data_IF_532755737600
#
_entry.id   IF_532755737600
#
_cell.length_a   1.000
_cell.length_b   1.000
_cell.length_c   1.000
_cell.angle_alpha   90.00
_cell.angle_beta   90.00
_cell.angle_gamma   90.00
#
_symmetry.space_group_name_H-M   'P 1'
#
loop_
_entity.id
_entity.type
_entity.pdbx_description
1 polymer ?
#
# COMPACT_ATOMS: atom_id res chain seq x y z
N UNK A 1 11.62 -21.14 12.77
CA UNK A 1 11.65 -21.20 11.80
C UNK A 1 11.35 -21.80 10.67
N UNK A 2 10.61 -22.23 9.42
CA UNK A 2 10.77 -22.90 8.96
C UNK A 2 11.06 -22.37 7.27
N UNK A 3 10.54 -23.05 6.53
CA UNK A 3 11.30 -22.96 4.76
C UNK A 3 10.27 -21.98 4.33
N UNK A 4 10.34 -21.55 3.38
CA UNK A 4 9.18 -20.98 2.31
C UNK A 4 8.34 -21.68 1.85
N UNK A 5 8.63 -22.97 1.27
CA UNK A 5 7.96 -23.60 0.50
C UNK A 5 7.18 -24.31 2.14
N UNK A 6 7.40 -24.54 3.50
CA UNK A 6 6.53 -25.32 3.83
C UNK A 6 5.73 -24.16 4.68
N UNK A 7 6.36 -22.79 4.89
CA UNK A 7 5.39 -21.61 5.03
C UNK A 7 4.20 -21.13 3.87
N UNK A 8 4.42 -21.37 2.70
CA UNK A 8 3.59 -21.60 1.30
C UNK A 8 2.07 -22.44 1.82
N UNK A 9 2.27 -23.83 2.26
CA UNK A 9 1.92 -25.05 2.55
C UNK A 9 1.05 -24.73 3.68
N UNK A 10 2.03 -24.26 4.46
CA UNK A 10 0.73 -23.84 5.71
C UNK A 10 -0.58 -22.78 5.38
N UNK A 11 0.15 -21.74 4.85
CA UNK A 11 -0.73 -20.49 4.29
C UNK A 11 -1.96 -20.77 3.68
N UNK A 12 -1.84 -21.66 2.78
CA UNK A 12 -2.47 -22.78 1.67
C UNK A 12 -3.53 -23.62 2.43
N UNK A 13 -3.19 -24.32 2.85
CA UNK A 13 -4.21 -24.96 3.89
C UNK A 13 -5.07 -24.27 4.81
N UNK A 14 -4.26 -23.03 5.52
CA UNK A 14 -5.05 -22.08 5.93
C UNK A 14 -6.59 -21.48 5.09
N UNK A 15 -5.77 -20.65 4.01
CA UNK A 15 -6.74 -20.23 3.43
C UNK A 15 -7.76 -21.36 2.71
N UNK A 16 -7.77 -22.63 2.50
CA UNK A 16 -8.80 -23.80 2.46
C UNK A 16 -9.34 -24.60 3.29
N UNK A 17 -8.55 -24.22 4.46
CA UNK A 17 -9.78 -24.61 5.42
C UNK A 17 -10.81 -23.90 6.11
N UNK A 18 -10.12 -22.18 5.97
CA UNK A 18 -11.45 -21.02 5.87
C UNK A 18 -12.45 -21.55 5.02
N UNK A 19 -11.84 -21.31 3.56
CA UNK A 19 -13.26 -21.41 2.58
C UNK A 19 -14.13 -22.78 2.32
N UNK A 20 -13.86 -24.01 3.03
CA UNK A 20 -14.60 -24.94 3.09
C UNK A 20 -15.35 -25.13 4.49
N UNK A 21 -15.04 -24.03 5.60
CA UNK A 21 -15.50 -24.22 6.87
C UNK A 21 -16.70 -23.05 6.35
N UNK A 22 -16.66 -22.43 5.50
CA UNK A 22 -17.83 -20.93 5.33
C UNK A 22 -18.34 -21.06 3.88
N UNK A 23 -18.21 -21.93 2.57
CA UNK A 23 -18.51 -22.02 2.03
C UNK A 23 -18.71 -23.73 1.04
N UNK A 24 -19.22 -23.91 -0.01
CA UNK A 24 -19.70 -25.56 -0.43
C UNK A 24 -18.83 -25.27 -1.85
N UNK A 25 -17.81 -24.30 -1.74
CA UNK A 25 -17.29 -23.91 -2.84
C UNK A 25 -15.78 -25.05 -3.23
N UNK A 26 -15.66 -26.18 -4.16
CA UNK A 26 -14.30 -26.92 -4.51
C UNK A 26 -12.85 -26.10 -3.91
N UNK A 27 -11.75 -26.54 -3.88
CA UNK A 27 -10.75 -26.45 -3.52
C UNK A 27 -9.99 -26.14 -5.24
N UNK A 28 -10.62 -26.31 -6.30
CA UNK A 28 -10.26 -25.85 -7.57
C UNK A 28 -10.00 -24.68 -7.82
N UNK A 29 -11.04 -23.89 -7.06
CA UNK A 29 -11.00 -22.85 -7.38
C UNK A 29 -10.01 -21.84 -6.19
N UNK A 30 -9.24 -22.34 -5.49
CA UNK A 30 -8.55 -22.26 -4.69
C UNK A 30 -6.79 -22.16 -5.32
N UNK A 31 -6.12 -21.02 -5.84
CA UNK A 31 -5.27 -21.01 -6.56
C UNK A 31 -3.52 -21.31 -5.83
N UNK A 32 -2.82 -21.38 -6.49
CA UNK A 32 -1.32 -22.02 -5.66
C UNK A 32 -1.24 -20.52 -4.97
N UNK A 33 -0.66 -20.32 -3.86
CA UNK A 33 0.29 -19.42 -3.43
C UNK A 33 1.49 -18.78 -4.42
N UNK A 34 1.84 -17.52 -4.68
CA UNK A 34 2.52 -17.02 -5.18
C UNK A 34 3.72 -16.61 -4.28
N UNK A 35 4.86 -17.15 -4.33
CA UNK A 35 6.09 -16.30 -2.89
C UNK A 35 6.84 -16.01 -4.94
N UNK A 36 7.45 -14.52 -4.16
CA UNK A 36 8.86 -13.86 -4.52
C UNK A 36 9.43 -13.70 -3.72
N UNK A 37 10.34 -12.57 -3.67
CA UNK A 37 11.13 -12.80 -2.92
C UNK A 37 11.08 -12.59 -1.46
N UNK A 38 12.34 -13.35 -0.53
CA UNK A 38 11.88 -13.53 0.54
C UNK A 38 12.35 -12.11 1.20
N UNK A 39 13.49 -11.95 0.85
CA UNK A 39 14.30 -10.86 1.82
C UNK A 39 14.62 -9.56 0.50
N UNK A 40 14.84 -8.05 0.68
CA UNK A 40 14.95 -7.18 0.44
C UNK A 40 13.49 -6.29 -0.60
N UNK A 41 12.58 -7.04 -0.02
CA UNK A 41 11.31 -6.54 -0.61
C UNK A 41 10.60 -5.24 -0.04
N UNK A 42 10.52 -4.82 1.15
CA UNK A 42 9.76 -4.06 1.61
C UNK A 42 10.50 -2.85 0.91
N UNK A 43 9.79 -1.75 0.51
CA UNK A 43 9.85 -0.30 0.40
C UNK A 43 9.43 0.57 1.57
N UNK A 44 9.31 0.29 2.57
CA UNK A 44 9.04 1.03 4.17
C UNK A 44 9.63 0.23 4.99
N UNK A 45 9.97 1.31 5.87
CA UNK A 45 10.31 0.69 7.47
C UNK A 45 9.76 2.09 8.42
N UNK A 46 9.28 1.49 9.80
CA UNK A 46 9.62 2.75 10.80
C UNK A 46 10.26 2.71 11.77
N UNK A 47 11.28 3.39 11.76
CA UNK A 47 12.33 3.03 13.13
C UNK A 47 11.63 3.66 14.16
N UNK A 48 11.86 3.16 15.24
CA UNK A 48 11.65 3.86 16.64
C UNK A 48 12.63 4.51 17.71
N UNK A 49 13.10 6.05 18.46
CA UNK A 49 14.43 5.89 19.22
C UNK A 49 14.41 6.03 20.03
N UNK A 50 14.93 5.64 21.28
CA UNK A 50 14.70 5.54 22.91
C UNK A 50 16.23 5.59 23.61
N UNK A 51 16.20 6.38 24.50
CA UNK A 51 18.03 6.38 24.92
C UNK A 51 18.96 6.36 24.21
N UNK A 52 19.01 7.29 22.51
CA UNK A 52 19.97 7.19 21.70
C UNK A 52 19.75 5.91 20.81
N UNK A 53 19.35 5.05 21.12
CA UNK A 53 18.91 3.63 20.44
C UNK A 53 17.91 3.67 19.02
N UNK A 54 18.35 3.94 18.10
CA UNK A 54 16.98 3.35 17.16
C UNK A 54 16.88 2.47 16.46
N UNK A 55 15.36 2.17 16.57
CA UNK A 55 15.25 0.65 16.12
C UNK A 55 13.79 0.30 16.10
N UNK A 56 13.85 -0.98 16.09
CA UNK A 56 11.93 -1.78 16.39
C UNK A 56 11.73 -2.24 17.57
N UNK A 57 10.48 -1.90 17.94
CA UNK A 57 10.23 -2.46 18.93
C UNK A 57 9.93 -3.72 19.06
N UNK A 58 10.59 -4.48 20.17
CA UNK A 58 10.21 -6.10 20.20
C UNK A 58 8.72 -5.80 20.71
N UNK A 59 8.06 -7.36 20.50
CA UNK A 59 6.95 -8.03 21.14
C UNK A 59 5.96 -8.03 21.76
N UNK A 60 5.18 -7.03 21.77
CA UNK A 60 4.51 -6.64 22.89
C UNK A 60 5.10 -5.63 24.59
N UNK A 61 5.93 -5.34 23.48
CA UNK A 61 6.73 -4.01 24.32
C UNK A 61 7.16 -2.49 23.43
N UNK A 62 7.41 -1.48 24.64
CA UNK A 62 7.70 -0.27 23.89
C UNK A 62 9.74 -0.72 23.69
N UNK A 63 10.04 -1.68 24.06
CA UNK A 63 11.59 -1.85 24.23
C UNK A 63 11.98 -1.80 22.84
N UNK A 64 13.15 -0.96 22.71
CA UNK A 64 13.86 -0.59 21.10
C UNK A 64 15.15 -1.70 21.05
N UNK A 65 15.00 -2.20 20.30
CA UNK A 65 16.04 -3.34 19.90
C UNK A 65 16.73 -2.37 18.80
N UNK A 66 18.15 -1.72 18.50
CA UNK A 66 18.73 -1.65 17.93
C UNK A 66 18.54 -2.17 16.32
N UNK A 67 18.50 -1.56 15.47
CA UNK A 67 18.90 -1.98 13.77
C UNK A 67 19.69 -1.86 13.18
N UNK A 68 20.99 -2.01 13.10
CA UNK A 68 21.64 -1.89 11.81
C UNK A 68 21.53 -2.07 10.38
N UNK A 69 20.88 -3.48 10.09
CA UNK A 69 20.59 -3.68 8.98
C UNK A 69 19.36 -4.92 9.14
N UNK A 70 18.46 -3.89 8.31
CA UNK A 70 16.78 -5.01 8.23
C UNK A 70 16.96 -6.07 6.80
N UNK A 71 17.26 -7.38 6.77
CA UNK A 71 17.22 -8.17 5.43
C UNK A 71 15.70 -7.82 4.46
N UNK A 72 14.83 -7.39 5.39
CA UNK A 72 13.61 -7.37 4.63
C UNK A 72 13.35 -6.08 3.50
N UNK A 73 13.93 -5.29 3.98
CA UNK A 73 13.82 -3.69 3.58
C UNK A 73 14.73 -3.92 2.19
N UNK A 74 14.69 -2.60 1.16
CA UNK A 74 15.82 -3.06 0.30
C UNK A 74 17.16 -2.11 0.85
N UNK A 75 18.04 -2.41 0.02
CA UNK A 75 19.44 -2.00 0.20
C UNK A 75 19.77 0.18 0.30
N UNK A 76 18.64 0.39 -0.36
CA UNK A 76 18.50 1.96 -0.36
C UNK A 76 18.03 2.52 1.10
N UNK A 77 17.57 1.78 1.59
CA UNK A 77 16.38 1.96 3.51
C UNK A 77 17.80 1.62 4.42
N UNK A 78 18.60 0.46 4.02
CA UNK A 78 20.08 -0.16 5.11
C UNK A 78 20.48 0.86 5.03
N UNK A 79 21.25 1.78 3.49
CA UNK A 79 21.70 2.89 3.73
C UNK A 79 21.67 4.41 4.17
N UNK A 80 20.13 4.40 4.20
CA UNK A 80 19.62 5.57 5.32
C UNK A 80 19.44 5.27 6.69
N UNK A 81 19.60 3.77 6.97
CA UNK A 81 19.41 3.42 8.43
C UNK A 81 21.05 3.55 9.21
N UNK A 82 21.71 3.21 8.20
CA UNK A 82 23.68 3.15 8.56
C UNK A 82 23.70 4.57 8.87
N UNK A 83 23.40 5.95 8.18
CA UNK A 83 23.40 7.05 8.50
C UNK A 83 22.33 7.91 9.59
N UNK A 84 21.35 7.36 9.85
CA UNK A 84 20.36 7.67 11.09
C UNK A 84 21.39 7.30 12.27
N UNK A 85 21.94 5.94 12.29
CA UNK A 85 22.95 5.18 13.48
C UNK A 85 23.91 6.37 13.56
N UNK A 86 24.82 6.83 12.91
CA UNK A 86 25.68 7.61 12.72
C UNK A 86 25.25 8.79 13.15
N UNK A 87 24.34 9.50 12.93
CA UNK A 87 23.78 10.93 12.96
C UNK A 87 22.44 11.16 14.61
N UNK A 88 22.31 9.92 15.00
CA UNK A 88 21.14 9.94 16.29
C UNK A 88 21.71 10.51 17.21
N UNK A 89 21.25 11.52 17.09
CA UNK A 89 21.17 12.72 18.51
C UNK A 89 20.05 12.74 19.63
N UNK A 90 19.08 12.61 18.83
CA UNK A 90 17.63 12.10 19.85
C UNK A 90 16.35 12.13 18.35
N UNK A 91 16.40 11.48 18.02
CA UNK A 91 15.28 10.48 16.98
C UNK A 91 14.41 10.05 17.85
N UNK A 92 13.25 10.36 17.92
CA UNK A 92 11.88 9.48 18.61
C UNK A 92 11.27 8.31 17.65
N UNK A 93 11.40 8.74 16.25
CA UNK A 93 10.69 8.13 15.23
C UNK A 93 11.39 8.54 13.64
N UNK A 94 11.74 7.71 12.81
CA UNK A 94 11.96 7.51 11.46
C UNK A 94 11.29 6.93 10.68
N UNK A 95 10.50 7.69 9.36
CA UNK A 95 9.96 6.60 8.55
C UNK A 95 11.14 6.66 7.32
N UNK A 96 11.28 5.90 6.45
CA UNK A 96 12.39 5.71 5.77
C UNK A 96 11.25 5.27 4.56
N UNK A 97 11.19 5.52 3.26
CA UNK A 97 10.04 5.15 2.21
C UNK A 97 11.02 5.61 1.06
N UNK A 98 10.69 4.01 0.05
CA UNK A 98 11.84 4.40 -1.54
C UNK A 98 10.50 4.37 -2.38
N UNK A 99 10.90 4.79 -3.34
CA UNK A 99 10.46 4.13 -4.76
C UNK A 99 10.15 2.81 -4.59
N UNK A 100 9.65 2.19 -5.51
CA UNK A 100 9.70 0.32 -5.98
C UNK A 100 10.58 0.42 -6.27
N UNK A 101 11.46 1.10 -7.09
CA UNK A 101 12.37 1.08 -8.36
C UNK A 101 14.16 1.53 -7.00
N UNK A 102 13.57 1.82 -5.96
CA UNK A 102 14.79 2.56 -4.65
C UNK A 102 15.38 3.87 -5.08
N UNK A 103 15.15 4.05 -6.61
CA UNK A 103 15.99 5.59 -6.65
C UNK A 103 15.66 6.52 -6.14
N UNK A 104 13.80 6.87 -5.75
CA UNK A 104 14.02 8.14 -4.15
C UNK A 104 13.35 7.53 -3.50
N UNK A 105 14.22 8.37 -2.08
CA UNK A 105 13.27 8.15 -0.71
C UNK A 105 12.82 9.24 -0.13
N UNK A 106 12.34 9.16 0.52
CA UNK A 106 11.52 9.94 1.38
C UNK A 106 11.91 9.77 3.02
N UNK A 107 12.36 10.45 3.50
CA UNK A 107 12.75 10.66 5.10
C UNK A 107 11.95 11.30 6.01
N UNK A 108 10.94 11.04 6.96
CA UNK A 108 10.28 11.66 7.73
C UNK A 108 10.70 11.10 9.36
N UNK A 109 11.38 12.32 9.85
CA UNK A 109 11.36 12.42 11.37
C UNK A 109 10.46 12.85 12.32
N UNK A 110 10.64 12.43 13.43
CA UNK A 110 10.39 13.36 14.95
C UNK A 110 11.91 13.14 15.57
N UNK A 111 11.48 14.35 16.23
CA UNK A 111 13.19 14.30 17.16
C UNK A 111 13.58 15.43 16.83
N UNK A 112 15.02 15.33 17.05
CA UNK A 112 16.10 16.51 16.92
C UNK A 112 17.24 15.78 15.93
N UNK A 113 17.66 17.09 14.88
CA UNK A 113 18.44 16.33 14.26
C UNK A 113 19.70 17.66 14.02
N UNK A 114 20.51 17.20 13.90
CA UNK A 114 22.36 18.47 13.78
C UNK A 114 22.16 18.57 12.03
N UNK A 115 22.47 17.34 11.85
CA UNK A 115 23.07 17.48 10.37
C UNK A 115 22.33 17.24 9.71
N UNK A 116 21.16 18.32 9.18
CA UNK A 116 20.16 18.53 8.15
C UNK A 116 20.74 18.68 6.77
N UNK A 117 21.76 19.20 6.53
CA UNK A 117 22.46 19.01 5.12
C UNK A 117 23.20 18.08 4.48
N UNK A 118 23.22 16.91 5.32
CA UNK A 118 23.88 15.52 5.07
C UNK A 118 22.54 14.59 4.46
N UNK A 119 21.69 15.25 5.71
CA UNK A 119 19.94 14.29 5.31
C UNK A 119 19.71 14.78 3.84
N UNK A 120 19.48 16.16 3.78
CA UNK A 120 19.29 16.51 2.45
C UNK A 120 20.01 16.24 1.42
N UNK A 121 21.10 15.75 1.26
CA UNK A 121 22.06 15.50 0.33
C UNK A 121 22.15 13.82 0.07
N UNK A 122 20.86 13.15 0.56
CA UNK A 122 20.83 11.71 0.31
C UNK A 122 19.30 11.45 0.25
N UNK A 123 18.69 12.04 0.92
CA UNK A 123 16.79 11.77 0.03
C UNK A 123 16.18 12.66 -0.79
N UNK A 124 15.34 12.41 -1.19
CA UNK A 124 14.64 13.02 -2.15
C UNK A 124 13.96 14.41 -1.91
N UNK A 125 13.12 13.15 -0.53
CA UNK A 125 12.05 14.04 0.42
C UNK A 125 12.49 14.05 1.70
N UNK A 126 12.75 14.84 2.47
CA UNK A 126 12.80 15.61 3.99
C UNK A 126 12.08 16.12 5.15
N UNK A 127 11.33 15.39 5.49
CA UNK A 127 10.40 15.83 6.42
C UNK A 127 10.91 15.80 8.31
N UNK A 128 10.67 16.93 9.25
CA UNK A 128 11.16 16.76 10.00
C UNK A 128 10.09 17.51 10.93
N UNK A 129 9.76 16.73 11.72
CA UNK A 129 8.30 17.49 12.72
C UNK A 129 7.28 17.54 12.79
N UNK A 130 7.40 16.92 11.06
CA UNK A 130 5.63 17.22 9.54
C UNK A 130 6.29 18.83 9.29
N UNK A 131 7.31 19.33 9.39
CA UNK A 131 7.92 20.37 7.92
C UNK A 131 8.38 19.69 7.35
N UNK A 132 8.30 20.13 5.41
CA UNK A 132 9.17 19.49 4.65
C UNK A 132 10.32 20.75 4.49
N UNK A 133 11.35 20.29 4.74
CA UNK A 133 13.01 20.50 4.34
C UNK A 133 13.37 20.95 2.65
N UNK A 134 13.00 19.93 2.24
CA UNK A 134 13.13 19.43 0.62
C UNK A 134 11.91 20.41 -0.10
N UNK A 135 12.19 20.73 -1.16
CA UNK A 135 11.20 21.15 -1.97
C UNK A 135 10.38 20.20 -2.74
N UNK A 136 10.65 19.21 -3.08
CA UNK A 136 10.12 18.39 -3.73
C UNK A 136 9.11 17.64 -1.98
N UNK A 137 7.97 16.83 -2.45
CA UNK A 137 7.37 16.63 -1.22
C UNK A 137 6.73 14.97 -1.60
N UNK A 138 6.75 14.78 -2.87
CA UNK A 138 6.48 13.19 -3.03
C UNK A 138 7.34 12.81 -3.80
N UNK A 139 7.55 11.37 -3.68
CA UNK A 139 8.54 10.41 -4.69
C UNK A 139 7.25 9.83 -5.86
N UNK A 140 8.30 9.28 -6.83
CA UNK A 140 7.84 8.24 -8.01
C UNK A 140 7.61 7.20 -8.04
N UNK A 141 6.94 6.40 -7.59
CA UNK A 141 6.81 4.80 -8.07
C UNK A 141 5.98 4.21 -9.25
N UNK A 142 6.32 3.45 -9.69
CA UNK A 142 6.43 3.03 -10.87
C UNK A 142 5.74 1.36 -10.68
N UNK A 143 4.03 1.16 -11.22
CA UNK A 143 3.47 -0.42 -11.24
C UNK A 143 3.06 -0.65 -12.53
N UNK A 144 3.63 -1.28 -13.62
CA UNK A 144 3.57 -1.61 -14.67
C UNK A 144 4.03 -0.45 -15.15
N UNK A 145 2.96 0.30 -16.34
CA UNK A 145 2.70 1.33 -17.20
C UNK A 145 2.67 2.74 -16.86
N UNK A 146 2.43 2.71 -15.28
CA UNK A 146 1.95 3.69 -14.49
C UNK A 146 2.97 4.10 -13.69
N UNK A 147 2.72 5.44 -13.24
CA UNK A 147 3.55 6.34 -12.18
C UNK A 147 2.73 6.62 -11.34
N UNK A 148 3.18 7.02 -9.83
CA UNK A 148 2.20 7.18 -8.94
C UNK A 148 3.27 8.36 -7.88
N UNK A 149 2.38 9.57 -7.68
CA UNK A 149 2.60 9.72 -6.48
C UNK A 149 2.64 9.42 -5.41
N UNK A 150 3.99 9.19 -4.89
CA UNK A 150 3.70 8.88 -2.93
C UNK A 150 4.20 9.48 -2.10
N UNK A 151 3.24 10.06 -1.80
CA UNK A 151 3.42 11.19 -0.37
C UNK A 151 4.30 9.99 1.46
N UNK A 152 4.45 10.63 2.11
CA UNK A 152 5.10 10.37 3.70
C UNK A 152 3.57 10.06 4.09
N UNK A 153 2.37 10.17 4.14
CA UNK A 153 1.55 10.08 4.92
C UNK A 153 0.41 8.87 3.76
N UNK A 154 0.74 8.70 2.63
CA UNK A 154 -0.04 8.08 1.51
C UNK A 154 -0.07 6.84 2.13
N UNK A 155 -0.59 5.71 1.82
CA UNK A 155 -0.99 4.11 1.86
C UNK A 155 0.03 3.83 0.75
N UNK A 156 0.95 3.16 0.42
CA UNK A 156 1.29 2.23 -0.59
C UNK A 156 1.35 1.00 -0.35
N UNK A 157 1.77 0.05 -1.36
CA UNK A 157 1.96 -1.38 -0.94
C UNK A 157 3.36 -1.28 -0.22
N UNK A 158 3.71 -1.88 0.05
CA UNK A 158 5.25 -2.30 1.03
C UNK A 158 5.83 -2.98 0.46
N UNK A 159 5.50 -4.45 -0.59
CA UNK A 159 6.00 -5.11 -1.31
C UNK A 159 6.11 -4.83 -2.84
N UNK A 160 7.25 -4.53 -3.25
CA UNK A 160 7.31 -4.30 -4.35
C UNK A 160 7.22 -4.99 -5.76
N UNK A 161 7.62 -6.32 -4.99
CA UNK A 161 7.46 -7.54 -6.05
C UNK A 161 5.90 -8.08 -6.42
N UNK A 162 5.36 -7.91 -5.79
CA UNK A 162 4.25 -8.82 -5.59
C UNK A 162 2.76 -7.57 -5.61
N UNK A 163 2.81 -6.21 -5.54
CA UNK A 163 2.01 -4.99 -5.98
C UNK A 163 1.52 -5.50 -7.29
N UNK A 164 2.53 -5.58 -8.32
CA UNK A 164 2.35 -5.78 -9.65
C UNK A 164 1.20 -6.98 -10.16
N UNK A 165 1.89 -7.75 -9.19
CA UNK A 165 0.61 -9.34 -9.55
C UNK A 165 -0.39 -9.44 -8.83
N UNK A 166 -0.57 -9.06 -7.79
CA UNK A 166 -1.77 -8.42 -6.92
C UNK A 166 -2.56 -7.42 -7.81
N UNK A 167 -2.12 -6.68 -8.83
CA UNK A 167 -2.87 -6.15 -9.51
C UNK A 167 -3.06 -6.50 -10.87
N UNK A 168 -2.41 -7.26 -11.30
CA UNK A 168 -2.99 -7.87 -12.73
C UNK A 168 -3.82 -8.86 -12.41
N UNK A 169 -4.33 -9.62 -11.16
CA UNK A 169 -5.18 -9.92 -10.69
C UNK A 169 -6.56 -9.50 -11.15
N UNK A 170 -6.78 -8.16 -10.47
CA UNK A 170 -7.78 -7.31 -10.87
C UNK A 170 -7.74 -6.81 -12.26
N UNK A 171 -6.52 -6.69 -12.54
CA UNK A 171 -6.39 -6.14 -13.94
C UNK A 171 -6.76 -7.60 -15.35
N UNK A 172 -7.07 -8.63 -14.96
CA UNK A 172 -7.33 -9.75 -15.47
C UNK A 172 -9.09 -10.25 -15.67
N UNK A 173 -9.47 -9.71 -14.63
CA UNK A 173 -10.81 -9.24 -13.99
C UNK A 173 -11.45 -8.02 -14.75
N UNK A 174 -10.37 -7.40 -14.67
CA UNK A 174 -11.40 -6.14 -15.78
C UNK A 174 -11.38 -6.24 -17.37
N UNK A 175 -10.02 -7.14 -18.01
CA UNK A 175 -10.00 -7.36 -19.20
C UNK A 175 -11.11 -8.42 -19.97
N UNK A 176 -11.49 -9.22 -19.36
CA UNK A 176 -12.31 -10.32 -18.88
C UNK A 176 -14.02 -9.71 -19.61
N UNK A 177 -14.17 -8.75 -18.63
CA UNK A 177 -15.51 -8.23 -18.27
C UNK A 177 -15.33 -7.68 -19.11
N UNK A 178 -14.39 -6.00 -18.94
CA UNK A 178 -14.69 -4.84 -20.16
C UNK A 178 -15.77 -4.21 -19.30
N UNK A 179 -15.73 -3.88 -17.96
CA UNK A 179 -16.96 -3.17 -17.48
C UNK A 179 -17.10 -1.80 -17.98
N UNK A 180 -18.52 -1.38 -17.98
CA UNK A 180 -19.21 -0.26 -18.22
C UNK A 180 -18.70 0.54 -16.99
N UNK A 181 -19.36 0.58 -15.64
CA UNK A 181 -19.00 0.78 -14.11
C UNK A 181 -18.46 0.13 -13.67
N UNK A 182 -17.27 0.90 -12.66
CA UNK A 182 -16.40 0.02 -11.59
C UNK A 182 -16.53 1.15 -10.57
N UNK A 183 -16.69 0.58 -9.06
CA UNK A 183 -16.36 1.33 -8.42
C UNK A 183 -15.73 0.53 -7.54
N UNK A 184 -14.34 1.48 -7.22
CA UNK A 184 -13.27 1.14 -6.21
C UNK A 184 -13.29 1.76 -5.29
N UNK A 185 -13.40 1.06 -3.95
CA UNK A 185 -13.91 1.44 -2.78
C UNK A 185 -12.32 0.98 -1.67
N UNK A 186 -12.33 1.71 -0.42
CA UNK A 186 -11.56 2.21 -0.37
C UNK A 186 -10.10 2.24 -1.26
N UNK A 187 -9.97 3.01 -2.01
CA UNK A 187 -9.37 3.40 -3.29
C UNK A 187 -7.79 4.20 -2.66
N UNK A 188 -7.93 4.63 -1.37
CA UNK A 188 -5.92 5.07 -1.45
C UNK A 188 -5.68 6.16 -2.37
N UNK A 189 -4.43 6.42 -2.31
CA UNK A 189 -4.09 7.09 -4.20
C UNK A 189 -4.81 6.51 -5.09
N UNK A 190 -5.95 6.40 -5.39
CA UNK A 190 -5.95 5.57 -6.54
C UNK A 190 -5.42 4.28 -7.74
N UNK A 191 -4.51 3.36 -6.55
CA UNK A 191 -3.80 2.80 -7.90
C UNK A 191 -4.13 1.59 -8.43
N UNK A 192 -5.31 0.98 -7.97
CA UNK A 192 -5.66 -0.14 -8.76
C UNK A 192 -6.61 0.58 -9.21
N UNK A 193 -7.64 1.54 -9.26
CA UNK A 193 -8.80 2.09 -10.47
C UNK A 193 -8.05 2.57 -11.52
N UNK A 194 -6.56 3.02 -11.31
CA UNK A 194 -5.96 4.04 -12.41
C UNK A 194 -5.14 2.36 -13.14
N UNK A 195 -4.63 1.64 -12.46
CA UNK A 195 -3.98 0.36 -13.52
C UNK A 195 -4.90 -0.04 -14.23
N UNK A 196 -6.67 -0.64 -13.49
CA UNK A 196 -7.39 -1.19 -14.89
C UNK A 196 -8.18 -0.35 -15.65
N UNK A 197 -8.05 1.28 -15.47
CA UNK A 197 -9.07 1.74 -16.25
C UNK A 197 -8.47 1.61 -17.91
N UNK A 198 -7.92 1.18 -18.64
CA UNK A 198 -7.34 1.17 -19.83
C UNK A 198 -8.56 0.16 -20.25
N UNK A 199 -9.53 -0.77 -19.66
CA UNK A 199 -10.50 -1.86 -20.01
C UNK A 199 -11.59 -1.57 -19.65
N UNK A 200 -11.60 -0.36 -18.66
CA UNK A 200 -12.90 0.06 -17.99
C UNK A 200 -13.65 1.60 -18.76
N UNK A 201 -14.74 1.30 -18.71
CA UNK A 201 -15.61 2.69 -19.02
C UNK A 201 -15.44 3.71 -18.20
N UNK A 202 -16.22 3.36 -17.22
CA UNK A 202 -16.50 4.47 -16.21
C UNK A 202 -15.49 3.80 -15.01
N UNK A 203 -14.69 4.74 -13.85
CA UNK A 203 -14.61 3.98 -12.33
C UNK A 203 -15.07 5.56 -11.71
N UNK A 204 -15.72 5.14 -10.50
CA UNK A 204 -15.51 5.88 -9.47
C UNK A 204 -14.48 5.22 -7.96
N UNK A 205 -13.61 5.72 -7.79
CA UNK A 205 -12.68 5.54 -6.18
C UNK A 205 -13.20 6.13 -5.45
N UNK A 206 -13.53 5.74 -4.26
CA UNK A 206 -14.33 6.49 -2.57
C UNK A 206 -12.89 6.06 -1.82
N UNK A 207 -12.73 7.03 -1.02
CA UNK A 207 -11.91 6.67 0.09
C UNK A 207 -12.16 8.48 1.16
N UNK A 208 -11.71 7.64 2.24
CA UNK A 208 -12.38 9.06 3.69
C UNK A 208 -11.23 9.60 3.52
N UNK A 209 -10.03 9.41 3.57
CA UNK A 209 -8.46 10.69 3.28
C UNK A 209 -8.16 11.36 2.48
N UNK A 210 -8.72 12.50 2.39
CA UNK A 210 -8.28 13.68 2.14
C UNK A 210 -7.29 13.98 1.15
N UNK A 211 -6.18 13.51 2.07
CA UNK A 211 -4.48 13.43 1.25
C UNK A 211 -4.43 11.99 -0.15
N UNK A 212 -5.09 11.26 0.53
CA UNK A 212 -5.32 9.86 -0.71
C UNK A 212 -6.00 10.31 -1.97
N UNK A 213 -7.31 11.27 -1.61
CA UNK A 213 -7.67 11.53 -2.71
C UNK A 213 -7.34 12.92 -3.08
N UNK A 214 -6.29 13.24 -2.68
CA UNK A 214 -5.33 14.49 -3.65
C UNK A 214 -4.16 14.01 -4.43
N UNK A 215 -3.82 12.83 -3.82
CA UNK A 215 -2.85 12.58 -4.60
C UNK A 215 -3.40 11.14 -5.71
N UNK A 216 -4.48 10.38 -5.43
CA UNK A 216 -4.69 9.86 -6.32
C UNK A 216 -5.38 11.06 -7.36
N UNK A 217 -5.70 12.10 -7.21
CA UNK A 217 -6.38 13.01 -8.83
C UNK A 217 -4.90 13.07 -9.05
N UNK A 218 -3.96 13.67 -8.74
CA UNK A 218 -2.31 13.93 -8.99
C UNK A 218 -1.87 12.50 -9.61
N UNK A 219 -2.19 11.38 -9.41
CA UNK A 219 -1.47 10.13 -10.36
C UNK A 219 -3.05 9.76 -11.01
N UNK A 220 -4.03 10.51 -11.42
CA UNK A 220 -4.84 10.39 -12.69
C UNK A 220 -4.37 11.54 -13.50
N UNK A 221 -3.70 12.46 -13.01
CA UNK A 221 -2.91 13.02 -13.81
C UNK A 221 -1.81 13.11 -14.59
N UNK A 222 -1.01 12.50 -14.02
CA UNK A 222 0.38 11.74 -14.60
C UNK A 222 -0.03 10.46 -15.47
N UNK A 223 -1.18 9.97 -15.49
CA UNK A 223 -1.19 9.10 -16.41
C UNK A 223 -1.93 9.48 -17.61
N UNK A 224 -2.64 10.31 -17.34
CA UNK A 224 -3.61 10.79 -18.60
C UNK A 224 -5.04 10.14 -18.14
N UNK A 225 -5.22 9.59 -17.35
CA UNK A 225 -6.54 8.96 -16.97
C UNK A 225 -7.50 9.83 -17.00
N UNK A 226 -8.90 9.52 -18.00
CA UNK A 226 -9.99 10.52 -18.05
C UNK A 226 -11.13 9.76 -17.25
N UNK A 227 -11.18 8.60 -17.49
CA UNK A 227 -12.01 7.49 -16.91
C UNK A 227 -12.24 7.21 -15.43
N UNK A 228 -11.91 7.80 -14.88
CA UNK A 228 -11.74 7.59 -13.46
C UNK A 228 -11.84 9.02 -12.89
N UNK A 229 -13.10 9.29 -11.74
CA UNK A 229 -13.33 10.24 -10.47
C UNK A 229 -13.20 9.65 -9.30
N UNK A 230 -12.83 10.60 -8.65
CA UNK A 230 -12.17 10.10 -6.75
C UNK A 230 -13.26 11.04 -6.20
N UNK A 231 -13.62 10.52 -5.11
CA UNK A 231 -14.70 11.21 -3.96
C UNK A 231 -14.33 10.89 -2.73
N UNK A 232 -14.21 11.97 -2.28
CA UNK A 232 -13.55 12.26 -0.35
C UNK A 232 -14.63 11.84 0.14
N UNK A 233 -15.19 11.11 0.80
CA UNK A 233 -16.43 10.63 1.73
C UNK A 233 -16.01 8.88 2.54
N UNK A 234 -16.05 8.54 3.50
CA UNK A 234 -16.50 7.06 3.88
C UNK A 234 -17.31 6.48 2.72
N UNK A 235 -17.17 5.31 2.82
CA UNK A 235 -17.76 4.00 1.61
C UNK A 235 -18.88 3.47 2.30
N UNK A 236 -19.07 3.78 3.45
CA UNK A 236 -20.80 3.47 3.82
C UNK A 236 -21.70 4.12 3.58
N UNK A 237 -21.37 5.95 3.40
CA UNK A 237 -22.12 6.60 3.36
C UNK A 237 -22.44 6.91 1.16
N UNK A 238 -21.79 6.30 0.82
CA UNK A 238 -21.81 7.11 -0.73
C UNK A 238 -22.41 5.70 -1.42
N UNK A 239 -21.53 4.26 -1.17
CA UNK A 239 -22.44 3.02 -1.73
C UNK A 239 -23.40 3.11 -1.95
N UNK A 240 -24.41 3.26 -1.01
CA UNK A 240 -25.87 3.09 -1.69
C UNK A 240 -26.74 4.24 -3.01
N UNK A 241 -25.90 5.19 -3.31
CA UNK A 241 -25.68 5.99 -4.59
C UNK A 241 -25.63 5.49 -6.08
N UNK A 242 -24.91 4.32 -5.60
CA UNK A 242 -24.05 3.56 -6.97
C UNK A 242 -25.47 2.56 -7.67
N UNK A 243 -25.66 2.28 -8.49
CA UNK A 243 -26.55 1.20 -9.50
C UNK A 243 -25.81 0.90 -10.31
N UNK A 244 -26.47 -0.16 -10.38
CA UNK A 244 -25.92 -1.47 -11.60
C UNK A 244 -24.14 -0.98 -12.21
N UNK A 245 -23.71 -1.36 -11.31
CA UNK A 245 -22.13 -1.67 -10.93
C UNK A 245 -21.79 -3.12 -11.56
N UNK A 246 -21.17 -2.77 -12.45
CA UNK A 246 -20.24 -4.00 -13.08
C UNK A 246 -19.50 -4.92 -12.39
N UNK A 247 -18.46 -3.70 -11.81
CA UNK A 247 -17.74 -4.57 -10.99
C UNK A 247 -16.80 -3.91 -9.94
N UNK A 248 -16.88 -4.13 -8.66
CA UNK A 248 -16.02 -3.56 -7.51
C UNK A 248 -15.52 -4.22 -7.19
N UNK A 249 -14.22 -3.16 -7.02
CA UNK A 249 -13.02 -3.50 -6.17
C UNK A 249 -12.86 -3.12 -5.01
N UNK A 250 -12.10 -4.02 -4.09
CA UNK A 250 -12.55 -3.59 -2.45
C UNK A 250 -11.10 -4.03 -1.82
N UNK A 251 -10.27 -3.37 -1.50
CA UNK A 251 -9.10 -3.20 -0.50
C UNK A 251 -9.22 -2.76 1.03
N UNK A 252 -9.52 -3.34 1.85
CA UNK A 252 -10.40 -2.77 2.65
C UNK A 252 -9.18 -2.43 3.93
N UNK A 253 -9.24 -2.07 4.77
CA UNK A 253 -8.25 -1.63 6.26
C UNK A 253 -8.26 -3.43 6.46
N UNK A 254 -7.66 -3.58 7.38
CA UNK A 254 -6.84 -5.14 8.24
C UNK A 254 -8.68 -5.13 8.93
N UNK A 255 -9.31 -4.69 9.51
CA UNK A 255 -10.40 -4.83 10.48
C UNK A 255 -11.62 -5.82 9.14
N UNK A 256 -11.16 -5.45 8.01
CA UNK A 256 -11.87 -5.60 7.12
C UNK A 256 -13.47 -4.81 6.88
N UNK A 257 -14.69 -5.27 6.09
CA UNK A 257 -15.41 -4.62 6.02
C UNK A 257 -16.30 -4.73 6.60
N UNK A 258 -17.14 -3.24 6.63
CA UNK A 258 -18.18 -3.10 8.19
C UNK A 258 -19.10 -3.62 8.05
N UNK A 259 -20.47 -3.45 8.79
CA UNK A 259 -21.78 -4.62 9.04
C UNK A 259 -22.26 -3.50 7.48
N UNK A 260 -22.31 -2.35 7.42
CA UNK A 260 -23.57 -1.36 7.05
C UNK A 260 -22.80 -1.73 5.37
N UNK A 261 -21.76 -1.59 4.91
CA UNK A 261 -20.73 -1.58 3.67
C UNK A 261 -21.27 -2.99 3.41
N UNK A 262 -21.25 -4.28 3.86
CA UNK A 262 -21.48 -5.25 3.41
C UNK A 262 -23.11 -5.24 2.61
N UNK A 263 -23.93 -5.27 4.06
CA UNK A 263 -25.37 -5.14 3.41
C UNK A 263 -25.33 -4.24 2.09
N UNK A 264 -24.76 -3.04 1.78
CA UNK A 264 -24.91 -2.16 0.42
C UNK A 264 -24.30 -2.85 -0.42
N UNK A 265 -23.14 -3.76 0.04
CA UNK A 265 -22.53 -4.10 -1.64
C UNK A 265 -23.47 -5.85 -1.52
N UNK A 266 -24.27 -6.47 -1.03
CA UNK A 266 -25.53 -7.30 -1.41
C UNK A 266 -26.48 -6.73 -1.87
N UNK A 267 -26.89 -5.39 -1.23
CA UNK A 267 -28.02 -4.34 -2.02
C UNK A 267 -27.60 -4.17 -3.56
N UNK A 268 -26.39 -3.61 -3.89
CA UNK A 268 -26.48 -2.86 -4.91
C UNK A 268 -25.92 -4.23 -6.33
N UNK A 269 -25.41 -5.32 -5.48
CA UNK A 269 -25.76 -6.23 -6.34
C UNK A 269 -24.79 -6.71 -7.79
N UNK A 270 -23.34 -6.39 -7.49
CA UNK A 270 -22.46 -6.28 -8.32
C UNK A 270 -22.20 -7.58 -9.42
N UNK A 271 -21.74 -7.61 -10.54
CA UNK A 271 -22.05 -9.07 -11.39
C UNK A 271 -20.72 -9.28 -10.88
N UNK A 272 -19.59 -8.93 -10.51
CA UNK A 272 -18.06 -9.26 -10.10
C UNK A 272 -17.37 -8.29 -8.38
N UNK A 273 -17.18 -8.89 -7.53
CA UNK A 273 -16.35 -8.34 -6.66
C UNK A 273 -15.10 -8.67 -6.71
N UNK A 274 -13.89 -7.93 -6.71
CA UNK A 274 -12.59 -8.10 -6.99
C UNK A 274 -12.46 -7.78 -5.22
N UNK A 275 -12.08 -8.97 -4.36
CA UNK A 275 -11.98 -8.46 -2.76
C UNK A 275 -10.04 -8.68 -3.02
N UNK A 276 -9.54 -7.89 -2.22
CA UNK A 276 -8.46 -8.20 -1.62
C UNK A 276 -8.42 -7.59 -0.32
N UNK A 277 -7.46 -9.09 0.14
CA UNK A 277 -7.50 -9.23 1.85
C UNK A 277 -6.32 -9.06 2.18
N UNK A 278 -5.55 -8.43 3.31
CA UNK A 278 -3.90 -8.91 3.86
C UNK A 278 -4.06 -9.15 5.12
#
# INVERSE_FOLDING_TARGET
HISIEEENKYKQNKIKNIINKFTDLDDSVIRDIKCFNELSYRNKITLHGKNNVLGLYTNKSNEVIKVDECLLVNNKINEIINVLNQVNENIEEAIIRTSNNAKEVILDIKGSITDIELLKSIVDVLIINGKYITKKKTIISEIGNYKYHVSAKSFFQVNSYVTKKLYDETLNVAKVMCPNSVLDLYCGTGTIGIYISKYCKSIVGVDYNESNIEDANKNKEINNVKNIEFICDKVENRINEFKNIDLVVVDPPRAGLDKKTKENLIRISPKMIAYTSC
#
